data_IF_146106965355
#
_entry.id   IF_146106965355
#
_cell.length_a   1.000
_cell.length_b   1.000
_cell.length_c   1.000
_cell.angle_alpha   90.00
_cell.angle_beta   90.00
_cell.angle_gamma   90.00
#
_symmetry.space_group_name_H-M   'P 1'
#
loop_
_entity.id
_entity.type
_entity.pdbx_description
1 polymer ?
#
# COMPACT_ATOMS: atom_id res chain seq x y z
N UNK A 1 2.47 2.36 0.72
CA UNK A 1 1.57 2.60 -0.53
C UNK A 1 2.06 2.53 -1.95
N UNK A 2 1.06 2.51 -3.03
CA UNK A 2 1.33 2.27 -4.29
C UNK A 2 -0.05 1.72 -5.46
N UNK A 3 0.02 2.15 -6.85
CA UNK A 3 -1.05 1.46 -7.53
C UNK A 3 -0.62 0.05 -7.64
N UNK A 4 -2.16 -1.16 -7.73
CA UNK A 4 -2.18 -2.39 -7.74
C UNK A 4 -1.08 -2.72 -8.93
N UNK A 5 -0.61 -3.94 -8.43
CA UNK A 5 0.51 -4.48 -9.33
C UNK A 5 2.13 -4.12 -9.39
N UNK A 6 2.17 -2.71 -8.30
CA UNK A 6 3.59 -2.27 -7.86
C UNK A 6 4.21 -3.07 -6.92
N UNK A 7 3.96 -4.43 -6.63
CA UNK A 7 4.44 -4.67 -5.47
C UNK A 7 4.45 -4.31 -4.42
N UNK A 8 3.34 -4.16 -3.64
CA UNK A 8 3.39 -3.87 -2.43
C UNK A 8 3.59 -4.90 -1.33
N UNK A 9 2.75 -5.63 -1.35
CA UNK A 9 2.45 -7.23 -0.45
C UNK A 9 3.86 -8.17 -0.76
N UNK A 10 4.41 -8.13 -1.91
CA UNK A 10 5.81 -8.72 -2.01
C UNK A 10 7.14 -8.14 -0.92
N UNK A 11 7.19 -6.51 -1.24
CA UNK A 11 8.03 -5.94 -0.74
C UNK A 11 7.84 -5.74 0.91
N UNK A 12 6.35 -5.63 1.25
CA UNK A 12 5.86 -5.40 2.41
C UNK A 12 6.33 -6.37 3.17
N UNK A 13 5.97 -7.73 2.86
CA UNK A 13 6.61 -9.23 3.32
C UNK A 13 8.16 -9.16 3.84
N UNK A 14 8.60 -9.15 2.64
CA UNK A 14 10.14 -8.82 2.78
C UNK A 14 10.66 -8.02 3.86
N UNK A 15 9.93 -6.83 3.74
CA UNK A 15 10.55 -5.58 4.85
C UNK A 15 10.19 -6.11 6.11
N UNK A 16 9.02 -6.88 6.60
CA UNK A 16 8.39 -7.31 7.73
C UNK A 16 9.39 -8.17 8.39
N UNK A 17 9.83 -9.17 7.15
CA UNK A 17 10.38 -10.29 7.43
C UNK A 17 12.20 -9.83 8.24
N UNK A 18 12.59 -9.19 7.12
CA UNK A 18 13.52 -8.44 7.41
C UNK A 18 13.81 -7.21 8.56
N UNK A 19 12.84 -6.68 9.22
CA UNK A 19 12.43 -6.22 10.22
C UNK A 19 12.37 -6.90 11.64
N UNK A 20 11.79 -8.04 11.37
CA UNK A 20 11.36 -8.97 12.79
C UNK A 20 9.96 -8.72 12.78
N UNK A 21 9.32 -7.60 12.29
CA UNK A 21 8.16 -6.84 12.18
C UNK A 21 6.89 -7.68 11.73
N UNK A 22 5.49 -7.73 12.23
CA UNK A 22 4.20 -8.01 11.89
C UNK A 22 3.84 -7.52 10.54
N UNK A 23 2.86 -8.46 9.09
CA UNK A 23 2.58 -8.11 8.20
C UNK A 23 1.64 -7.78 8.06
N UNK A 24 0.66 -7.26 7.55
CA UNK A 24 -0.74 -6.90 7.13
C UNK A 24 -1.30 -6.92 5.85
N UNK A 25 -2.35 -7.05 4.98
CA UNK A 25 -2.31 -6.78 3.63
C UNK A 25 -3.83 -6.00 4.11
N UNK A 26 -3.74 -4.73 3.46
CA UNK A 26 -5.34 -3.98 3.65
C UNK A 26 -5.70 -4.30 2.64
N UNK A 27 -5.80 -5.40 1.92
CA UNK A 27 -6.84 -5.75 0.99
C UNK A 27 -7.32 -6.46 1.72
N UNK A 28 -6.93 -7.33 2.63
CA UNK A 28 -7.67 -8.81 3.80
C UNK A 28 -8.64 -8.00 4.63
N UNK A 29 -8.91 -6.49 4.54
CA UNK A 29 -9.74 -5.57 5.59
C UNK A 29 -11.02 -5.57 4.94
N UNK A 30 -11.02 -5.15 3.51
CA UNK A 30 -11.91 -4.71 2.57
C UNK A 30 -13.84 -5.21 3.43
N UNK A 31 -14.49 -4.45 3.53
CA UNK A 31 -15.75 -5.51 3.80
C UNK A 31 -16.30 -6.02 2.26
N UNK A 32 -17.20 -7.18 2.55
CA UNK A 32 -17.86 -7.84 1.12
C UNK A 32 -18.36 -6.79 -0.06
N UNK A 33 -19.21 -5.95 0.61
CA UNK A 33 -19.51 -4.84 -0.62
C UNK A 33 -18.08 -4.78 -1.47
N UNK A 34 -16.92 -4.18 -1.24
CA UNK A 34 -15.98 -3.26 -1.75
C UNK A 34 -15.59 -4.60 -2.28
N UNK A 35 -15.14 -5.59 -2.19
CA UNK A 35 -14.91 -6.92 -2.54
C UNK A 35 -15.89 -7.53 -3.84
N UNK A 36 -16.96 -7.35 -3.81
CA UNK A 36 -17.91 -7.82 -4.68
C UNK A 36 -18.13 -6.27 -5.83
N UNK A 37 -17.28 -5.40 -5.69
CA UNK A 37 -17.47 -3.93 -6.60
C UNK A 37 -16.60 -4.05 -7.03
N UNK A 38 -15.23 -4.58 -6.72
CA UNK A 38 -13.95 -4.92 -7.41
C UNK A 38 -13.85 -6.00 -8.29
N UNK A 39 -14.47 -7.13 -7.64
CA UNK A 39 -14.67 -8.44 -8.19
C UNK A 39 -15.48 -8.57 -9.76
N UNK A 40 -16.38 -7.01 -9.49
CA UNK A 40 -17.33 -7.06 -10.90
C UNK A 40 -16.19 -6.01 -12.20
N UNK A 41 -15.29 -5.68 -11.38
CA UNK A 41 -14.62 -4.63 -12.34
C UNK A 41 -15.07 -3.34 -12.14
N UNK A 42 -15.79 -3.10 -11.09
CA UNK A 42 -16.04 -1.36 -10.84
C UNK A 42 -15.28 -1.09 -9.82
N UNK A 43 -14.45 0.21 -10.63
CA UNK A 43 -13.79 1.19 -9.22
C UNK A 43 -14.61 1.47 -7.92
N UNK A 44 -13.87 1.12 -6.97
CA UNK A 44 -14.40 1.89 -5.24
C UNK A 44 -14.49 3.19 -5.44
N UNK A 45 -15.59 4.26 -5.05
CA UNK A 45 -15.55 5.77 -4.80
C UNK A 45 -14.90 6.12 -3.19
N UNK A 46 -15.03 6.96 -2.78
CA UNK A 46 -14.30 7.99 -1.97
C UNK A 46 -15.09 7.17 -0.68
N UNK A 47 -16.79 7.01 -1.11
CA UNK A 47 -17.38 6.82 0.31
C UNK A 47 -17.05 4.96 0.81
N UNK A 48 -16.71 4.58 -0.56
CA UNK A 48 -16.59 3.31 -0.62
C UNK A 48 -15.18 2.87 0.70
N UNK A 49 -14.23 3.62 0.54
CA UNK A 49 -13.28 3.68 0.70
C UNK A 49 -13.00 4.32 2.29
N UNK A 50 -13.67 4.74 2.74
CA UNK A 50 -13.86 5.48 3.89
C UNK A 50 -13.62 4.28 5.11
N UNK A 51 -14.93 3.74 5.37
CA UNK A 51 -14.99 2.65 6.40
C UNK A 51 -14.15 1.86 6.48
N UNK A 52 -13.29 1.46 5.40
CA UNK A 52 -11.70 0.55 5.34
C UNK A 52 -11.05 1.43 5.59
N UNK A 53 -10.32 2.93 5.07
CA UNK A 53 -9.78 3.38 5.68
C UNK A 53 -9.78 3.48 7.25
N UNK A 54 -10.82 4.09 7.74
CA UNK A 54 -11.04 4.39 9.26
C UNK A 54 -10.94 2.80 10.51
N UNK A 55 -11.09 1.81 9.57
CA UNK A 55 -10.77 0.34 10.12
C UNK A 55 -9.55 -0.22 10.14
N UNK A 56 -8.38 0.40 8.94
CA UNK A 56 -6.98 0.54 8.65
C UNK A 56 -6.28 1.47 9.81
N UNK A 57 -6.74 2.62 10.23
CA UNK A 57 -6.48 3.54 11.19
C UNK A 57 -6.40 2.47 12.30
N UNK A 58 -7.49 2.28 13.33
CA UNK A 58 -7.93 1.46 14.06
C UNK A 58 -6.63 0.42 14.47
N UNK A 59 -6.68 -0.36 13.72
CA UNK A 59 -5.74 -1.53 13.42
C UNK A 59 -4.26 -0.69 14.13
N UNK A 60 -3.43 0.13 12.82
CA UNK A 60 -2.65 0.89 12.89
C UNK A 60 -2.31 1.55 14.36
N UNK A 61 -3.22 2.36 14.84
CA UNK A 61 -3.28 2.99 16.10
C UNK A 61 -3.43 2.08 17.42
N UNK A 62 -3.69 1.16 17.04
CA UNK A 62 -3.58 -0.38 18.54
C UNK A 62 -2.10 -0.59 18.36
N UNK A 63 -1.63 -0.61 16.98
CA UNK A 63 -0.42 -1.00 16.99
C UNK A 63 0.99 -0.11 17.69
N UNK A 64 0.57 0.83 17.23
CA UNK A 64 1.47 2.02 17.62
C UNK A 64 0.65 1.95 19.29
N UNK A 65 0.18 1.92 19.88
CA UNK A 65 0.05 2.02 21.42
C UNK A 65 0.27 0.87 22.28
N UNK A 66 0.50 -0.38 21.34
CA UNK A 66 1.19 -1.24 22.49
C UNK A 66 2.29 -1.36 22.01
N UNK A 67 3.41 -0.55 21.20
CA UNK A 67 4.76 -0.23 20.85
C UNK A 67 4.90 -1.54 19.69
N UNK A 68 4.07 -2.17 19.36
CA UNK A 68 3.92 -3.58 18.29
C UNK A 68 4.47 -2.95 16.83
N UNK A 69 5.37 -3.10 16.40
CA UNK A 69 5.61 -2.57 15.27
C UNK A 69 4.87 -2.77 13.93
N UNK A 70 4.93 -2.34 12.70
CA UNK A 70 3.44 -3.56 11.35
C UNK A 70 4.08 -2.72 10.63
N UNK A 71 4.52 -3.77 9.30
CA UNK A 71 4.59 -3.09 8.18
C UNK A 71 2.82 -3.48 7.21
N UNK A 72 2.02 -2.47 7.06
CA UNK A 72 0.87 -2.52 6.15
C UNK A 72 0.79 -2.12 5.19
N UNK A 73 0.60 -3.01 4.02
CA UNK A 73 0.15 -3.00 2.36
C UNK A 73 -0.34 -2.31 2.15
N UNK A 74 -0.98 -1.20 1.97
CA UNK A 74 -2.31 -0.03 1.74
C UNK A 74 -2.03 0.29 0.27
N UNK A 75 -2.98 0.58 -0.66
CA UNK A 75 -3.02 1.21 -1.48
C UNK A 75 -2.57 2.68 -1.50
N UNK A 76 -3.03 3.44 -0.55
CA UNK A 76 -3.53 4.89 -0.01
C UNK A 76 -3.20 5.49 -1.32
N UNK A 77 -3.79 5.95 -2.59
CA UNK A 77 -3.56 6.55 -3.26
C UNK A 77 -3.39 8.29 -3.46
N UNK A 78 -4.73 8.51 -2.17
CA UNK A 78 -5.35 9.92 -2.28
C UNK A 78 -4.40 10.42 -1.03
N UNK A 79 -4.01 11.61 -0.81
CA UNK A 79 -3.73 12.49 0.01
C UNK A 79 -4.86 12.33 1.53
N UNK A 80 -5.96 12.63 1.19
CA UNK A 80 -6.92 12.22 1.62
C UNK A 80 -6.80 10.76 2.64
N UNK A 81 -6.63 9.96 2.17
CA UNK A 81 -6.14 8.54 2.30
C UNK A 81 -5.47 7.80 3.13
N UNK A 82 -4.13 8.83 3.03
CA UNK A 82 -2.94 8.84 3.95
C UNK A 82 -3.46 9.64 5.16
N UNK A 83 -4.15 10.87 5.29
CA UNK A 83 -4.46 11.48 6.04
C UNK A 83 -5.32 10.86 6.84
N UNK A 84 -6.04 10.04 6.77
CA UNK A 84 -7.41 9.03 7.54
C UNK A 84 -6.57 8.03 8.08
N UNK A 85 -5.61 7.45 7.15
CA UNK A 85 -4.81 6.20 7.50
C UNK A 85 -3.99 6.89 8.60
N UNK A 86 -3.07 7.68 8.63
CA UNK A 86 -2.27 7.83 9.70
C UNK A 86 -2.53 8.86 11.08
N UNK A 87 -3.41 9.40 10.38
CA UNK A 87 -4.20 10.61 11.24
C UNK A 87 -2.86 11.63 12.06
N UNK A 88 -2.98 11.72 13.14
CA UNK A 88 -2.29 11.68 14.51
C UNK A 88 -1.10 11.31 15.28
N UNK A 89 -0.53 10.01 13.80
CA UNK A 89 -0.51 9.09 15.09
C UNK A 89 1.03 9.31 14.80
N UNK A 90 2.29 9.65 15.74
CA UNK A 90 3.70 9.38 15.68
C UNK A 90 3.83 8.25 15.03
N UNK A 91 5.23 7.87 15.33
CA UNK A 91 5.78 6.63 14.69
C UNK A 91 5.41 6.03 13.01
N UNK A 92 4.60 6.64 12.25
CA UNK A 92 4.18 5.87 10.95
C UNK A 92 4.68 6.50 9.94
N UNK A 93 5.36 6.05 9.27
CA UNK A 93 6.12 5.95 7.97
C UNK A 93 5.85 5.69 6.74
N UNK A 94 5.52 6.19 5.30
CA UNK A 94 5.42 6.06 4.16
C UNK A 94 6.13 5.53 3.35
N UNK A 95 6.16 4.58 2.91
CA UNK A 95 6.77 3.69 1.70
C UNK A 95 6.01 4.03 0.39
N UNK A 96 6.26 4.69 -0.71
CA UNK A 96 6.23 4.32 -1.98
C UNK A 96 6.43 3.58 -2.79
N UNK A 97 5.91 2.57 -3.02
CA UNK A 97 6.48 1.60 -4.38
C UNK A 97 5.67 2.11 -5.68
N UNK A 98 6.46 2.84 -6.11
CA UNK A 98 6.48 3.53 -7.79
C UNK A 98 7.30 2.88 -8.76
N UNK A 99 6.78 2.94 -9.98
CA UNK A 99 7.26 2.72 -11.60
C UNK A 99 6.35 3.19 -12.35
N UNK A 100 7.07 3.40 -13.52
CA UNK A 100 6.33 3.56 -14.64
C UNK A 100 5.12 2.66 -15.04
N UNK A 101 4.15 3.14 -15.60
CA UNK A 101 2.83 2.63 -15.82
C UNK A 101 3.02 1.20 -16.94
N UNK A 102 3.70 1.26 -17.82
CA UNK A 102 4.23 0.41 -18.85
C UNK A 102 4.65 -0.73 -17.66
N UNK A 103 5.52 -0.53 -17.02
CA UNK A 103 6.43 -1.75 -16.02
C UNK A 103 4.97 -2.53 -15.38
N UNK A 104 4.24 -1.55 -14.71
CA UNK A 104 3.72 -1.99 -14.02
C UNK A 104 2.37 -2.85 -14.73
N UNK A 105 1.90 -2.66 -15.87
CA UNK A 105 1.17 -3.21 -16.72
C UNK A 105 2.00 -4.48 -17.27
N UNK A 106 3.11 -4.36 -17.37
CA UNK A 106 4.09 -5.41 -17.61
C UNK A 106 4.01 -6.82 -16.97
N UNK A 107 4.14 -6.54 -15.59
CA UNK A 107 4.00 -7.35 -14.77
C UNK A 107 2.62 -7.60 -13.95
N UNK A 108 1.86 -7.21 -14.78
CA UNK A 108 0.41 -8.24 -14.56
C UNK A 108 0.07 -8.76 -15.07
N UNK A 109 0.48 -8.38 -16.60
CA UNK A 109 0.25 -9.49 -17.86
C UNK A 109 0.78 -10.90 -17.45
N UNK A 110 1.82 -10.72 -16.93
CA UNK A 110 2.59 -12.27 -16.31
C UNK A 110 2.19 -12.92 -15.37
N UNK A 111 0.97 -12.72 -14.94
CA UNK A 111 0.34 -13.09 -13.43
C UNK A 111 -1.23 -13.30 -14.05
N UNK A 112 -1.76 -14.95 -13.91
CA UNK A 112 -2.77 -15.20 -13.79
C UNK A 112 -3.92 -14.07 -12.98
N UNK A 113 -4.97 -13.79 -14.01
CA UNK A 113 -6.23 -13.01 -13.43
C UNK A 113 -6.40 -12.18 -12.22
N UNK A 114 -5.86 -10.86 -12.12
CA UNK A 114 -6.07 -10.11 -11.19
C UNK A 114 -7.06 -8.52 -11.72
N UNK A 115 -6.42 -8.10 -12.60
CA UNK A 115 -7.40 -6.81 -13.05
C UNK A 115 -6.88 -6.22 -14.31
N UNK A 116 -8.43 -5.85 -14.72
CA UNK A 116 -8.19 -5.37 -16.17
C UNK A 116 -7.33 -3.97 -16.31
N UNK A 117 -6.70 -3.90 -17.78
CA UNK A 117 -6.08 -2.35 -17.67
C UNK A 117 -6.60 -1.32 -17.05
N UNK A 118 -7.96 -1.40 -17.17
CA UNK A 118 -8.90 -0.09 -17.57
C UNK A 118 -8.74 0.23 -15.80
N UNK A 119 -8.75 -0.28 -14.49
CA UNK A 119 -8.42 -0.43 -13.02
C UNK A 119 -7.16 0.39 -13.00
N UNK A 120 -6.07 -0.39 -13.69
CA UNK A 120 -5.04 -0.14 -13.57
C UNK A 120 -4.85 1.85 -13.68
N UNK A 121 -5.75 1.99 -15.08
CA UNK A 121 -5.48 3.26 -15.74
C UNK A 121 -6.40 4.94 -14.84
N UNK A 122 -7.20 3.91 -13.67
CA UNK A 122 -8.59 4.64 -13.00
C UNK A 122 -7.04 4.60 -11.51
N UNK A 123 -6.37 3.65 -11.05
CA UNK A 123 -5.43 4.05 -10.30
C UNK A 123 -4.37 4.97 -10.51
N UNK A 124 -3.96 4.79 -11.82
CA UNK A 124 -2.55 6.08 -11.67
C UNK A 124 -3.34 7.38 -11.72
N UNK A 125 -4.77 7.37 -12.41
CA UNK A 125 -5.82 8.99 -12.20
C UNK A 125 -6.23 9.16 -10.84
N UNK A 126 -6.27 8.04 -9.92
CA UNK A 126 -6.09 8.73 -8.52
C UNK A 126 -4.95 8.74 -8.04
N UNK A 127 -3.71 8.30 -8.64
CA UNK A 127 -2.74 8.06 -7.33
C UNK A 127 -2.23 9.92 -7.05
N UNK A 128 -1.94 10.31 -5.97
CA UNK A 128 -1.72 11.53 -5.73
C UNK A 128 -0.42 11.14 -5.19
N UNK A 129 1.16 11.47 -6.09
CA UNK A 129 2.11 11.06 -5.06
C UNK A 129 2.46 11.94 -3.83
N UNK A 130 2.58 10.90 -2.75
CA UNK A 130 3.01 11.57 -1.31
C UNK A 130 4.15 12.71 -1.47
N UNK A 131 4.11 13.97 -0.60
CA UNK A 131 5.33 14.85 -0.35
C UNK A 131 6.49 14.23 0.40
N UNK A 132 6.25 13.84 1.22
CA UNK A 132 6.42 12.87 2.40
C UNK A 132 6.59 11.52 2.15
N UNK A 133 7.84 10.56 1.63
CA UNK A 133 8.13 9.22 1.95
C UNK A 133 9.27 8.69 1.48
N UNK A 134 9.66 7.34 1.91
CA UNK A 134 10.58 6.35 1.52
C UNK A 134 10.16 6.21 -0.16
N UNK A 135 10.75 6.96 -0.86
CA UNK A 135 10.43 5.96 -2.42
C UNK A 135 11.18 4.83 -2.91
N UNK A 136 10.10 3.73 -3.36
CA UNK A 136 11.36 2.49 -3.61
C UNK A 136 10.70 2.14 -5.11
N UNK A 137 11.97 2.57 -6.24
CA UNK A 137 11.75 2.27 -7.59
C UNK A 137 11.53 0.44 -7.71
N UNK A 138 10.43 0.72 -7.77
CA UNK A 138 10.11 -1.16 -8.29
C UNK A 138 10.89 -1.66 -9.27
N UNK A 139 11.31 -0.86 -9.90
CA UNK A 139 12.67 -1.70 -11.12
C UNK A 139 13.54 -2.08 -10.98
N UNK A 140 14.12 -1.71 -9.46
CA UNK A 140 14.72 -2.64 -8.35
C UNK A 140 14.43 -3.88 -7.84
N UNK A 141 15.28 -5.14 -7.79
CA UNK A 141 14.74 -6.19 -6.97
C UNK A 141 14.22 -5.76 -5.51
N UNK A 142 13.59 -6.54 -4.69
CA UNK A 142 13.15 -6.22 -3.35
C UNK A 142 14.52 -6.49 -2.71
N UNK A 143 15.15 -7.61 -3.16
CA UNK A 143 16.39 -7.76 -1.93
C UNK A 143 17.24 -6.53 -1.70
N UNK A 144 17.57 -5.74 -2.88
CA UNK A 144 18.00 -4.52 -2.87
C UNK A 144 17.34 -3.20 -2.13
N UNK A 145 16.04 -3.41 -2.08
CA UNK A 145 15.02 -1.88 -1.56
C UNK A 145 15.37 -2.15 -0.12
N UNK A 146 15.16 -3.38 0.24
CA UNK A 146 14.68 -3.86 1.93
C UNK A 146 15.46 -2.66 2.42
N UNK A 147 16.85 -3.42 2.24
CA UNK A 147 17.84 -2.56 3.36
C UNK A 147 18.06 -1.17 3.36
N UNK A 148 17.70 -0.55 2.16
CA UNK A 148 17.44 0.96 2.13
C UNK A 148 16.43 1.42 3.17
N UNK A 149 15.32 0.60 2.84
CA UNK A 149 14.06 1.56 3.36
C UNK A 149 14.06 1.05 4.89
N UNK A 150 14.70 -0.12 5.24
CA UNK A 150 14.83 -0.58 6.89
C UNK A 150 16.02 0.53 7.82
N UNK A 151 17.23 1.04 6.86
CA UNK A 151 18.31 2.20 6.84
C UNK A 151 16.92 3.19 7.62
N UNK A 152 16.31 3.87 6.39
CA UNK A 152 15.80 5.25 6.59
C UNK A 152 14.76 4.99 7.65
N UNK A 153 14.01 4.13 7.92
CA UNK A 153 12.85 3.65 8.86
C UNK A 153 13.53 4.15 10.57
N UNK A 154 15.04 4.16 10.26
CA UNK A 154 15.67 3.89 11.64
C UNK A 154 15.69 5.52 12.35
N UNK A 155 16.20 6.12 11.33
CA UNK A 155 16.57 7.61 11.59
C UNK A 155 18.16 7.78 11.17
N UNK A 156 18.91 9.01 11.01
CA UNK A 156 19.94 8.89 11.61
C UNK A 156 20.63 8.72 12.98
#
# INVERSE_FOLDING_TARGET
MGVSGSGKTTLGRALAAHLGWAFLDADDLHPPRNREKMARGEPLTDEDRQPWLETLHARLAAHVQAGDPLVLACSALKDRYRRTLTGDLDGVALVFAHGPRDVIAARMQGRDHFMPPSLLDSQFAALEPPAQAIFADIRRPVAELVPGIAAALRGP
#
